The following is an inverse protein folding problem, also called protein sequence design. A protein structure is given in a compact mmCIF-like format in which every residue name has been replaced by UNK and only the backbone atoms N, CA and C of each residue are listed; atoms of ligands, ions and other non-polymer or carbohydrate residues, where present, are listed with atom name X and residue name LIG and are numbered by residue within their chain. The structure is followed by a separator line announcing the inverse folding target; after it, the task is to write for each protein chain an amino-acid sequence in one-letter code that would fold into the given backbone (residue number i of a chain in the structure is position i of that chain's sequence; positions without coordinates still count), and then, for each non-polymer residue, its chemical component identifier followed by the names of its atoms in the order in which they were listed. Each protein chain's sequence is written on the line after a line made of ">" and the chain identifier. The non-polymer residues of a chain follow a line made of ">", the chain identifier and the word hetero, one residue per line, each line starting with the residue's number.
data_IF_669390929126
#
_entry.id   IF_669390929126
#
_cell.length_a   1.000
_cell.length_b   1.000
_cell.length_c   1.000
_cell.angle_alpha   90.00
_cell.angle_beta   90.00
_cell.angle_gamma   90.00
#
_symmetry.space_group_name_H-M   'P 1'
#
loop_
_entity.id
_entity.type
_entity.pdbx_description
1 polymer ?
#
# COMPACT_ATOMS: atom_id res chain seq x y z
N UNK A 1 2.42 0.58 15.10
CA UNK A 1 1.77 1.14 13.85
C UNK A 1 2.51 0.09 12.99
N UNK A 2 2.53 -0.53 11.91
CA UNK A 2 3.51 -1.15 11.39
C UNK A 2 2.56 -1.32 10.02
N UNK A 3 3.53 -0.25 8.96
CA UNK A 3 3.23 -0.26 7.73
C UNK A 3 4.67 -0.39 6.70
N UNK A 4 3.95 -1.24 5.39
CA UNK A 4 4.85 -1.81 4.59
C UNK A 4 4.52 -0.60 3.37
N UNK A 5 5.26 -0.02 2.62
CA UNK A 5 5.17 1.14 1.42
C UNK A 5 6.02 0.20 0.26
N UNK A 6 4.63 -0.29 -1.05
CA UNK A 6 5.69 -0.58 -1.90
C UNK A 6 5.69 0.17 -2.98
N UNK A 7 6.30 1.04 -3.34
CA UNK A 7 6.50 1.73 -3.91
C UNK A 7 8.04 2.29 -5.08
N UNK A 8 8.26 2.36 -6.46
CA UNK A 8 9.37 2.65 -6.99
C UNK A 8 9.73 4.04 -7.04
N UNK A 9 8.29 4.81 -6.87
CA UNK A 9 8.52 6.36 -7.12
C UNK A 9 9.57 6.87 -5.69
N UNK A 10 11.06 7.21 -5.77
CA UNK A 10 11.57 7.81 -4.98
C UNK A 10 11.11 9.16 -3.83
N UNK A 11 10.26 9.59 -4.73
CA UNK A 11 10.07 11.09 -3.89
C UNK A 11 8.73 10.74 -3.10
N UNK A 12 8.06 9.69 -3.34
CA UNK A 12 6.92 9.07 -2.70
C UNK A 12 7.30 8.26 -1.18
N UNK A 13 8.18 7.52 -1.47
CA UNK A 13 9.36 6.91 -0.24
C UNK A 13 9.64 7.85 0.13
N UNK A 14 10.33 8.53 -0.19
CA UNK A 14 11.40 9.55 1.07
C UNK A 14 9.99 10.36 1.69
N UNK A 15 8.87 10.76 0.89
CA UNK A 15 7.89 11.64 1.96
C UNK A 15 7.29 11.01 3.04
N UNK A 16 7.03 9.59 2.64
CA UNK A 16 6.63 8.63 3.75
C UNK A 16 7.46 7.95 4.80
N UNK A 17 8.79 8.07 4.06
CA UNK A 17 10.24 7.59 4.98
C UNK A 17 10.08 9.11 6.41
N UNK A 18 9.98 10.26 5.90
CA UNK A 18 10.20 11.54 6.46
C UNK A 18 8.55 11.25 8.03
N UNK A 19 7.28 11.08 7.42
CA UNK A 19 6.55 11.23 7.94
C UNK A 19 6.78 10.42 8.93
N UNK A 20 6.94 9.23 8.60
CA UNK A 20 7.02 7.66 9.11
C UNK A 20 7.72 8.42 10.31
N UNK A 21 9.76 8.78 10.41
CA UNK A 21 10.24 8.94 10.97
C UNK A 21 9.77 10.18 11.97
N UNK A 22 8.49 11.19 11.75
CA UNK A 22 8.18 11.95 13.01
C UNK A 22 7.32 11.37 14.00
N UNK A 23 6.59 10.28 13.83
CA UNK A 23 5.67 9.50 14.82
C UNK A 23 6.08 8.25 14.84
N UNK A 24 6.71 8.55 16.41
CA UNK A 24 7.42 7.39 16.93
C UNK A 24 6.68 5.86 17.42
N UNK A 25 5.35 6.15 17.74
CA UNK A 25 4.25 4.56 17.10
C UNK A 25 4.37 4.07 15.94
N UNK A 26 4.54 4.39 14.87
CA UNK A 26 4.72 4.12 13.50
C UNK A 26 6.49 3.30 13.06
N UNK A 27 6.19 2.12 12.81
CA UNK A 27 7.10 1.52 12.36
C UNK A 27 7.05 1.54 10.48
N UNK A 28 7.29 2.03 9.53
CA UNK A 28 7.24 1.78 8.22
C UNK A 28 8.53 1.25 7.49
N UNK A 29 7.91 0.25 6.64
CA UNK A 29 8.75 -0.46 5.92
C UNK A 29 8.93 -0.06 4.20
N UNK A 30 9.79 0.49 3.82
CA UNK A 30 9.81 0.56 2.28
C UNK A 30 10.37 -0.11 1.39
N UNK A 31 10.10 -0.75 0.69
CA UNK A 31 10.46 -1.20 -0.49
C UNK A 31 10.52 -1.00 -1.94
N UNK A 32 11.40 -1.19 -3.07
CA UNK A 32 10.82 -0.45 -4.06
C UNK A 32 10.77 -1.36 -5.45
N UNK A 33 10.25 -2.94 -5.22
CA UNK A 33 9.93 -3.89 -6.24
C UNK A 33 8.83 -4.79 -5.59
N UNK A 34 7.77 -5.04 -6.49
CA UNK A 34 6.77 -5.60 -6.66
C UNK A 34 6.98 -6.86 -5.71
N UNK A 35 8.30 -7.72 -6.23
CA UNK A 35 8.60 -8.60 -5.44
C UNK A 35 9.09 -8.57 -4.00
N UNK A 36 10.21 -7.88 -4.14
CA UNK A 36 10.34 -7.35 -2.76
C UNK A 36 8.61 -7.29 -2.04
N UNK A 37 8.03 -6.58 -2.35
CA UNK A 37 6.66 -6.28 -1.21
C UNK A 37 6.14 -7.61 -1.13
N UNK A 38 5.98 -8.33 -2.17
CA UNK A 38 5.34 -10.41 -2.31
C UNK A 38 6.32 -10.63 -1.04
N UNK A 39 7.33 -10.57 -1.11
CA UNK A 39 8.28 -11.45 0.43
C UNK A 39 7.82 -10.88 1.37
N UNK A 40 7.58 -9.71 1.28
CA UNK A 40 7.60 -8.81 2.75
C UNK A 40 6.19 -9.62 3.67
N UNK A 41 4.85 -9.44 2.78
CA UNK A 41 3.41 -9.49 2.65
C UNK A 41 3.20 -10.87 2.98
N UNK A 42 4.13 -12.23 2.77
CA UNK A 42 4.21 -13.26 3.06
C UNK A 42 4.57 -13.59 4.65
N UNK A 43 5.65 -12.62 4.56
CA UNK A 43 6.65 -12.96 5.73
C UNK A 43 6.02 -12.30 6.89
N UNK A 44 5.44 -10.96 6.65
CA UNK A 44 5.32 -10.50 7.83
C UNK A 44 4.22 -9.95 7.96
N UNK A 45 3.64 -9.77 9.28
CA UNK A 45 2.68 -8.92 9.19
C UNK A 45 2.37 -7.29 9.28
N UNK A 46 1.29 -6.80 8.91
CA UNK A 46 1.58 -5.28 8.88
C UNK A 46 0.25 -5.06 9.27
N UNK A 47 -0.43 -3.89 10.28
CA UNK A 47 -1.10 -2.84 10.50
C UNK A 47 -2.11 -2.30 8.44
N UNK A 48 -0.91 -2.13 7.89
CA UNK A 48 -1.45 -1.54 6.48
C UNK A 48 -0.21 -1.42 5.76
N UNK A 49 -0.99 -1.59 4.33
CA UNK A 49 -0.37 -2.32 3.34
C UNK A 49 -0.40 -0.91 2.25
N UNK A 50 0.35 -0.45 1.67
CA UNK A 50 0.64 0.23 0.67
C UNK A 50 1.12 -0.10 -1.14
N UNK A 51 0.32 -0.08 -2.15
CA UNK A 51 0.78 -0.89 -3.15
C UNK A 51 0.58 0.23 -4.02
N UNK A 52 1.55 0.31 -4.95
CA UNK A 52 1.41 0.74 -6.21
C UNK A 52 0.88 0.03 -7.05
N UNK A 53 0.15 0.23 -7.69
CA UNK A 53 -0.18 -0.66 -8.67
C UNK A 53 0.50 -0.75 -9.98
N UNK A 54 1.19 0.41 -10.30
CA UNK A 54 2.21 0.68 -11.36
C UNK A 54 4.02 0.54 -11.08
N UNK A 55 4.06 -0.57 -10.93
CA UNK A 55 5.74 -0.88 -11.52
C UNK A 55 6.39 -1.84 -12.39
N UNK A 56 7.32 -1.01 -12.74
CA UNK A 56 8.33 -1.85 -13.65
C UNK A 56 8.21 -3.98 -13.06
N UNK A 57 8.43 -4.52 -14.35
CA UNK A 57 8.55 -5.99 -14.62
C UNK A 57 7.21 -6.42 -13.74
N UNK A 58 7.21 -6.40 -12.05
CA UNK A 58 6.78 -7.30 -11.19
C UNK A 58 5.42 -6.25 -10.63
N UNK A 59 4.44 -5.97 -11.30
CA UNK A 59 3.47 -4.53 -10.16
C UNK A 59 3.10 -4.80 -9.34
N UNK A 60 1.89 -3.94 -8.60
CA UNK A 60 1.35 -3.77 -7.75
C UNK A 60 -0.11 -5.14 -8.12
N UNK A 61 -0.17 -5.15 -9.50
CA UNK A 61 -1.51 -6.20 -9.91
C UNK A 61 -1.29 -7.45 -9.94
N UNK A 62 0.14 -7.65 -10.26
CA UNK A 62 0.61 -9.01 -10.08
C UNK A 62 1.12 -9.15 -8.82
N UNK A 63 1.44 -8.61 -7.10
CA UNK A 63 1.26 -8.57 -5.96
C UNK A 63 -0.12 -8.92 -5.67
N UNK A 64 -1.47 -8.56 -6.02
CA UNK A 64 -2.79 -8.52 -5.78
C UNK A 64 -2.82 -9.97 -6.31
N UNK A 65 -2.79 -10.55 -7.65
CA UNK A 65 -2.88 -11.52 -8.22
C UNK A 65 -2.44 -12.95 -7.46
N UNK A 66 -1.37 -12.62 -6.40
CA UNK A 66 -0.61 -13.59 -5.42
C UNK A 66 -1.61 -13.84 -4.56
N UNK A 67 -2.38 -13.85 -4.50
CA UNK A 67 -3.08 -13.64 -2.94
C UNK A 67 -4.69 -13.78 -3.26
N UNK A 68 -5.12 -14.93 -2.61
CA UNK A 68 -6.92 -14.74 -2.55
C UNK A 68 -7.53 -13.69 -2.18
N UNK A 69 -8.79 -13.58 -2.51
CA UNK A 69 -9.57 -12.61 -2.13
C UNK A 69 -9.14 -12.48 -0.89
N UNK A 70 -9.74 -13.92 0.13
CA UNK A 70 -9.83 -13.91 1.84
C UNK A 70 -8.83 -13.04 2.46
N UNK A 71 -7.28 -13.31 1.54
CA UNK A 71 -5.76 -12.88 2.16
C UNK A 71 -5.74 -11.61 2.02
N UNK A 72 -6.22 -11.06 0.81
CA UNK A 72 -6.19 -9.74 0.89
C UNK A 72 -7.05 -8.81 1.85
N UNK A 73 -8.55 -9.46 2.14
CA UNK A 73 -9.40 -8.85 2.75
C UNK A 73 -8.79 -8.55 4.34
N UNK A 74 -7.75 -9.59 4.65
CA UNK A 74 -7.46 -9.69 6.18
C UNK A 74 -6.35 -8.51 6.07
N UNK A 75 -5.65 -8.35 5.18
CA UNK A 75 -4.38 -7.69 5.33
C UNK A 75 -4.23 -5.65 5.34
N UNK A 76 -5.73 -5.81 5.03
CA UNK A 76 -5.47 -4.05 4.87
C UNK A 76 -4.65 -3.76 4.09
N UNK A 77 -5.26 -4.23 2.94
CA UNK A 77 -4.25 -3.50 1.63
C UNK A 77 -5.34 -1.89 0.76
N UNK A 78 -4.25 -1.19 0.72
CA UNK A 78 -4.92 0.18 0.01
C UNK A 78 -3.72 0.10 -1.01
N UNK A 79 -4.20 0.55 -2.40
CA UNK A 79 -3.52 0.41 -3.36
C UNK A 79 -3.49 2.20 -3.80
N UNK A 80 -2.12 2.53 -4.08
CA UNK A 80 -1.86 3.43 -4.89
C UNK A 80 -1.99 3.25 -6.06
N UNK A 81 -2.76 4.79 -6.71
CA UNK A 81 -2.65 4.84 -8.56
C UNK A 81 -3.21 6.22 -8.97
N UNK A 82 -2.38 6.08 -10.31
CA UNK A 82 -2.56 7.78 -11.21
C UNK A 82 -3.76 7.29 -12.33
N UNK A 83 -3.71 6.00 -12.38
CA UNK A 83 -5.19 5.32 -13.37
C UNK A 83 -6.14 6.15 -12.90
N UNK A 84 -6.68 6.47 -13.97
CA UNK A 84 -8.36 7.01 -14.16
C UNK A 84 -9.01 6.18 -14.66
N UNK A 85 -8.57 4.73 -15.32
CA UNK A 85 -9.48 3.85 -16.06
C UNK A 85 -10.36 3.44 -15.51
N UNK A 86 -11.67 3.07 -15.63
CA UNK A 86 -12.50 2.72 -14.60
C UNK A 86 -12.54 1.11 -14.86
N UNK A 87 -12.60 0.61 -15.72
CA UNK A 87 -11.95 -0.69 -15.47
C UNK A 87 -10.75 -1.46 -14.30
N UNK A 88 -9.51 -0.35 -14.80
CA UNK A 88 -8.68 -0.75 -13.65
C UNK A 88 -9.32 -0.68 -12.14
N UNK A 89 -9.92 0.14 -12.08
CA UNK A 89 -10.71 0.53 -10.88
C UNK A 89 -11.54 -0.15 -10.71
N UNK A 90 -12.24 -0.97 -11.29
CA UNK A 90 -13.23 -2.02 -10.69
C UNK A 90 -12.70 -3.24 -10.83
N UNK A 91 -11.76 -3.47 -11.24
CA UNK A 91 -11.16 -5.02 -11.05
C UNK A 91 -10.49 -5.06 -9.84
N UNK A 92 -9.86 -3.60 -9.65
CA UNK A 92 -9.24 -3.60 -7.87
C UNK A 92 -9.92 -4.03 -7.01
N UNK A 93 -11.16 -3.40 -6.94
CA UNK A 93 -11.93 -3.17 -6.33
C UNK A 93 -12.74 -4.69 -5.64
N UNK A 94 -12.47 -5.08 -6.70
CA UNK A 94 -12.85 -6.86 -6.21
C UNK A 94 -12.24 -7.94 -6.03
N UNK A 95 -10.87 -7.17 -5.94
CA UNK A 95 -10.51 -8.59 -5.02
C UNK A 95 -9.92 -8.48 -3.52
N UNK A 96 -10.25 -7.49 -2.91
CA UNK A 96 -10.22 -7.83 -1.53
C UNK A 96 -9.49 -6.91 -0.93
N UNK A 97 -8.73 -5.73 -1.79
CA UNK A 97 -8.19 -4.11 -1.32
C UNK A 97 -9.23 -3.65 -0.15
N UNK A 98 -9.12 -3.15 0.42
CA UNK A 98 -9.43 -2.21 1.11
C UNK A 98 -10.16 -0.76 0.33
N UNK A 99 -9.11 -0.09 -0.02
CA UNK A 99 -9.37 1.28 -0.98
C UNK A 99 -8.44 1.66 -2.02
N UNK A 100 -8.92 2.22 -2.80
CA UNK A 100 -7.81 3.04 -3.95
C UNK A 100 -7.56 4.29 -3.96
N UNK A 101 -6.28 4.42 -3.50
CA UNK A 101 -6.16 6.10 -3.06
C UNK A 101 -5.42 6.80 -4.32
N UNK A 102 -5.92 7.38 -4.77
CA UNK A 102 -5.58 8.54 -5.94
C UNK A 102 -3.89 8.94 -6.36
N UNK A 103 -3.08 9.03 -6.80
CA UNK A 103 -2.03 9.95 -6.99
C UNK A 103 -2.59 10.72 -7.72
N UNK A 104 -1.58 12.28 -7.68
CA UNK A 104 -1.42 13.08 -6.60
C UNK A 104 -2.34 13.04 -5.45
N UNK A 105 -1.42 12.77 -3.81
CA UNK A 105 -2.30 13.19 -2.59
C UNK A 105 -1.33 13.86 -1.77
N UNK A 106 -1.94 14.70 -1.07
CA UNK A 106 -1.51 15.68 -0.37
C UNK A 106 -1.00 14.92 1.31
N UNK A 107 -0.21 15.67 2.04
CA UNK A 107 -0.05 14.95 3.18
C UNK A 107 -1.04 14.65 4.72
N UNK A 108 -2.21 16.00 4.38
CA UNK A 108 -2.96 15.16 5.21
C UNK A 108 -3.84 14.24 4.36
N UNK A 109 -4.24 14.07 3.24
CA UNK A 109 -4.56 12.68 3.02
C UNK A 109 -4.25 11.39 3.17
N UNK A 110 -2.69 11.71 3.03
CA UNK A 110 -2.04 10.22 4.00
C UNK A 110 -2.17 9.86 5.00
N UNK A 111 -2.22 11.13 5.86
CA UNK A 111 -1.99 11.12 7.26
C UNK A 111 -3.32 10.46 7.76
N UNK A 112 -4.66 11.08 7.22
CA UNK A 112 -6.11 10.71 7.09
C UNK A 112 -6.61 8.89 6.57
N UNK A 113 -5.70 8.48 5.61
CA UNK A 113 -5.69 7.43 5.39
C UNK A 113 -4.82 6.34 6.64
N UNK A 114 -3.92 6.71 6.96
CA UNK A 114 -3.19 5.96 8.02
C UNK A 114 -3.98 5.84 9.42
N UNK A 115 -4.28 6.93 10.01
CA UNK A 115 -4.58 6.82 11.32
C UNK A 115 -6.44 5.98 11.16
N UNK A 116 -6.94 5.77 9.66
CA UNK A 116 -8.28 5.30 9.58
C UNK A 116 -7.80 3.66 10.04
N UNK A 117 -6.66 3.39 9.59
CA UNK A 117 -6.16 1.93 9.52
C UNK A 117 -5.43 1.53 11.39
N UNK A 118 -5.32 2.68 11.73
CA UNK A 118 -4.52 2.49 13.32
C UNK A 118 -5.15 1.61 13.94
N UNK A 119 -4.32 -0.14 14.52
CA UNK A 119 -5.55 -0.38 15.53
C UNK A 119 -5.56 -0.27 16.46
N UNK A 120 -7.20 -0.32 17.15
CA UNK A 120 -7.58 -0.24 18.73
C UNK A 120 -6.99 -0.85 19.63
N UNK A 121 -6.43 -0.36 20.41
CA UNK A 121 -6.16 -0.50 22.06
C UNK A 121 -7.16 -1.39 22.82
#
# INVERSE_FOLDING_TARGET
>A
MKILLVEDNLEISEVMTVYCGLKKDIDCKVVNSGQEGLERIRNENFDLILLDLAMPEFSGKDVIQSFTRDQLVQKNVVIFTASSDPGVLERMKNTGVKEIFKKPFSLEQLTELIEKYRPRQ
#
